data_IF_658785714450
#
_entry.id   IF_658785714450
#
_cell.length_a   1.000
_cell.length_b   1.000
_cell.length_c   1.000
_cell.angle_alpha   90.00
_cell.angle_beta   90.00
_cell.angle_gamma   90.00
#
_symmetry.space_group_name_H-M   'P 1'
#
loop_
_entity.id
_entity.type
_entity.pdbx_description
1 polymer ?
#
# COMPACT_ATOMS: atom_id res chain seq x y z
N UNK A 1 28.22 6.50 -7.62
CA UNK A 1 27.51 6.83 -6.23
C UNK A 1 25.86 8.01 -6.68
N UNK A 2 25.12 7.22 -6.08
CA UNK A 2 23.65 7.82 -6.42
C UNK A 2 23.10 7.09 -4.94
N UNK A 3 23.47 8.65 -3.99
CA UNK A 3 22.84 8.85 -2.63
C UNK A 3 21.58 9.48 -2.99
N UNK A 4 20.53 8.06 -2.98
CA UNK A 4 18.97 9.19 -3.25
C UNK A 4 18.39 8.21 -2.04
N UNK A 5 18.03 8.31 -1.11
CA UNK A 5 16.99 7.78 -0.15
C UNK A 5 16.08 8.05 -0.36
N UNK A 6 15.33 6.78 -1.22
CA UNK A 6 13.92 6.26 -2.33
C UNK A 6 13.13 7.04 -1.32
N UNK A 7 12.94 8.61 -1.11
CA UNK A 7 11.42 9.12 -1.07
C UNK A 7 10.70 8.54 -1.53
N UNK A 8 9.80 7.96 -0.84
CA UNK A 8 8.45 7.52 -1.80
C UNK A 8 7.64 8.31 -1.73
N UNK A 9 7.37 8.61 -3.24
CA UNK A 9 6.06 9.56 -3.59
C UNK A 9 4.99 9.83 -2.76
N UNK A 10 4.84 11.03 -1.95
CA UNK A 10 3.48 11.34 -1.35
C UNK A 10 2.34 10.38 -1.30
N UNK A 11 2.26 9.58 -2.57
CA UNK A 11 1.49 8.92 -2.64
C UNK A 11 1.07 7.62 -2.28
N UNK A 12 2.78 7.25 -2.43
CA UNK A 12 2.90 5.95 -2.39
C UNK A 12 2.57 5.67 -1.00
N UNK A 13 2.91 6.98 0.06
CA UNK A 13 2.98 6.95 1.44
C UNK A 13 1.58 6.90 1.83
N UNK A 14 0.94 7.74 1.23
CA UNK A 14 -0.47 7.91 1.17
C UNK A 14 -1.51 6.75 1.25
N UNK A 15 -0.88 5.52 0.53
CA UNK A 15 -1.63 4.83 -0.02
C UNK A 15 -1.30 3.50 1.12
N UNK A 16 0.13 3.32 1.55
CA UNK A 16 0.09 2.68 2.53
C UNK A 16 -0.51 3.06 4.06
N UNK A 17 -0.35 4.52 3.86
CA UNK A 17 -1.37 4.79 5.52
C UNK A 17 -2.53 4.49 5.03
N UNK A 18 -3.54 4.61 3.94
CA UNK A 18 -4.93 3.92 3.73
C UNK A 18 -5.19 2.84 4.26
N UNK A 19 -4.29 1.41 3.21
CA UNK A 19 -4.04 0.22 3.35
C UNK A 19 -4.29 0.28 5.33
N UNK A 20 -3.30 1.18 5.92
CA UNK A 20 -3.37 1.16 7.34
C UNK A 20 -4.60 1.47 7.67
N UNK A 21 -5.00 2.07 7.57
CA UNK A 21 -5.96 2.66 8.64
C UNK A 21 -7.99 2.46 8.14
N UNK A 22 -7.71 2.01 7.75
CA UNK A 22 -8.80 1.70 6.45
C UNK A 22 -9.16 -0.23 6.85
N UNK A 23 -9.93 -0.77 7.59
CA UNK A 23 -9.90 -2.26 6.88
C UNK A 23 -10.94 -2.51 6.13
N UNK A 24 -11.73 -1.65 5.81
CA UNK A 24 -12.68 -1.75 3.98
C UNK A 24 -12.21 -1.55 2.72
N UNK A 25 -11.75 -2.69 2.57
CA UNK A 25 -11.21 -3.05 0.84
C UNK A 25 -11.78 -3.38 -0.12
N UNK A 26 -11.42 -2.81 -1.07
CA UNK A 26 -12.59 -3.84 -2.35
C UNK A 26 -12.25 -3.26 -3.35
N UNK A 27 -11.92 -4.73 -4.21
CA UNK A 27 -11.17 -4.63 -5.52
C UNK A 27 -12.03 -4.14 -6.71
N UNK A 28 -11.86 -3.06 -7.47
CA UNK A 28 -13.03 -2.80 -8.08
C UNK A 28 -12.06 -3.41 -9.47
N UNK A 29 -12.60 -3.83 -10.60
CA UNK A 29 -12.37 -4.06 -11.83
C UNK A 29 -10.09 -4.38 -12.02
N UNK A 30 -9.95 -3.25 -12.14
CA UNK A 30 -8.55 -2.88 -12.22
C UNK A 30 -7.89 -2.06 -11.40
N UNK A 31 -8.47 -2.07 -10.10
CA UNK A 31 -7.81 -0.84 -8.77
C UNK A 31 -8.61 -1.62 -7.74
N UNK A 32 -8.31 -0.78 -6.50
CA UNK A 32 -8.29 -0.68 -5.46
C UNK A 32 -9.05 0.16 -4.64
N UNK A 33 -10.39 -0.13 -4.16
CA UNK A 33 -10.96 1.20 -3.43
C UNK A 33 -10.57 0.33 -1.75
N UNK A 34 -10.07 1.41 -1.44
CA UNK A 34 -9.26 1.26 0.27
C UNK A 34 -10.14 2.93 0.74
N UNK A 35 -10.97 2.44 1.71
CA UNK A 35 -11.29 3.59 1.93
C UNK A 35 -12.33 4.22 0.94
N UNK A 36 -12.17 6.00 0.89
CA UNK A 36 -11.95 6.69 -0.68
C UNK A 36 -11.06 7.10 -1.53
N UNK A 37 -10.05 5.76 -1.16
CA UNK A 37 -9.02 5.91 -1.69
C UNK A 37 -8.99 5.10 -3.18
N UNK A 38 -8.78 5.31 -4.54
CA UNK A 38 -8.82 4.30 -5.64
C UNK A 38 -7.09 4.48 -5.80
N UNK A 39 -6.80 2.87 -5.50
CA UNK A 39 -5.55 2.70 -6.20
C UNK A 39 -5.32 1.52 -7.48
N UNK A 40 -4.57 1.70 -8.35
CA UNK A 40 -4.65 1.05 -9.41
C UNK A 40 -3.88 0.24 -9.30
N UNK A 41 -4.45 -1.21 -10.14
CA UNK A 41 -3.04 -2.35 -9.82
C UNK A 41 -1.95 -2.08 -10.34
N UNK A 42 -1.54 -1.11 -10.92
CA UNK A 42 0.27 -0.85 -10.90
C UNK A 42 0.92 -0.12 -10.32
N UNK A 43 0.39 0.52 -9.05
CA UNK A 43 0.48 1.47 -8.19
C UNK A 43 0.91 -0.02 -6.70
N UNK A 44 -0.36 -1.19 -6.78
CA UNK A 44 -0.28 -2.12 -5.84
C UNK A 44 0.94 -2.95 -6.16
N UNK A 45 0.93 -3.71 -6.97
CA UNK A 45 2.23 -3.80 -7.83
C UNK A 45 3.60 -3.89 -8.07
N UNK A 46 3.92 -2.28 -7.65
CA UNK A 46 4.95 -2.10 -7.45
C UNK A 46 4.82 -1.51 -5.94
N UNK A 47 4.38 -1.67 -4.94
CA UNK A 47 4.25 -1.61 -3.76
C UNK A 47 4.46 -3.02 -3.07
N UNK A 48 4.23 -3.95 -4.17
CA UNK A 48 4.40 -5.43 -3.53
C UNK A 48 5.82 -5.67 -4.08
N UNK A 49 6.04 -5.08 -5.22
CA UNK A 49 7.76 -5.36 -5.69
C UNK A 49 8.61 -5.16 -4.37
N UNK A 50 8.37 -3.54 -4.04
CA UNK A 50 9.14 -3.37 -2.82
C UNK A 50 8.91 -4.00 -1.57
N UNK A 51 8.39 -5.15 -1.64
CA UNK A 51 7.51 -5.41 -0.09
C UNK A 51 7.18 -4.21 0.87
N UNK A 52 6.63 -4.11 0.22
CA UNK A 52 5.45 -2.94 1.95
C UNK A 52 4.46 -3.50 1.37
N UNK A 53 3.27 -4.01 0.32
CA UNK A 53 2.35 -4.51 0.73
C UNK A 53 2.21 -6.03 0.62
N UNK A 54 1.36 -6.55 0.79
CA UNK A 54 1.03 -7.67 0.10
C UNK A 54 -0.16 -8.14 -0.33
N UNK A 55 -1.07 -8.42 -0.76
CA UNK A 55 -1.88 -8.99 -1.65
C UNK A 55 -1.97 -10.86 -1.09
N UNK A 56 -3.29 -10.89 -0.06
CA UNK A 56 -3.78 -11.70 0.72
C UNK A 56 -5.08 -12.07 0.19
N UNK A 57 -5.44 -13.63 0.04
CA UNK A 57 -6.80 -14.05 0.25
C UNK A 57 -7.68 -14.20 1.13
N UNK A 58 -8.47 -13.69 2.30
CA UNK A 58 -9.37 -14.01 3.26
C UNK A 58 -10.21 -14.13 3.07
N UNK A 59 -11.12 -15.35 3.45
CA UNK A 59 -12.32 -15.67 3.24
C UNK A 59 -12.75 -15.74 1.60
N UNK A 60 -12.01 -16.05 0.86
CA UNK A 60 -12.11 -15.74 -0.80
C UNK A 60 -11.98 -14.42 -1.08
N UNK A 61 -12.19 -13.52 -0.33
CA UNK A 61 -11.84 -11.88 -0.77
C UNK A 61 -10.42 -11.49 -0.80
N UNK A 62 -10.02 -10.97 -1.82
CA UNK A 62 -8.39 -10.29 -1.83
C UNK A 62 -8.76 -8.83 -1.26
N UNK A 63 -7.04 -8.82 -0.19
CA UNK A 63 -7.12 -7.85 0.83
C UNK A 63 -5.81 -7.45 0.55
N UNK A 64 -5.26 -6.30 0.93
CA UNK A 64 -4.05 -5.92 0.83
C UNK A 64 -3.58 -5.72 2.24
N UNK A 65 -2.54 -6.07 2.53
CA UNK A 65 -2.05 -6.00 4.03
C UNK A 65 -0.49 -5.45 4.06
N UNK A 66 -0.31 -4.77 5.24
CA UNK A 66 1.19 -3.97 5.35
C UNK A 66 2.06 -5.14 5.37
N UNK A 67 3.33 -5.25 5.07
CA UNK A 67 4.25 -5.86 5.50
C UNK A 67 4.76 -5.46 6.86
N UNK A 68 5.72 -5.75 7.62
CA UNK A 68 6.54 -4.89 8.37
C UNK A 68 7.34 -3.60 7.88
N UNK A 69 7.95 -3.75 6.59
CA UNK A 69 8.63 -2.93 5.72
C UNK A 69 7.46 -1.27 5.75
N UNK A 70 6.59 -1.93 5.14
CA UNK A 70 5.42 -1.11 5.05
C UNK A 70 4.82 0.13 6.10
N UNK A 71 4.88 -0.64 7.45
CA UNK A 71 4.38 -0.62 8.33
C UNK A 71 5.41 0.58 8.76
N UNK A 72 6.84 0.50 8.98
CA UNK A 72 8.23 1.05 9.23
C UNK A 72 8.12 2.12 8.46
N UNK A 73 7.69 2.07 7.19
CA UNK A 73 7.84 3.41 6.47
C UNK A 73 6.48 4.87 7.29
N UNK A 74 5.18 4.22 7.44
CA UNK A 74 3.79 4.99 7.55
C UNK A 74 4.42 5.79 9.10
N UNK A 75 5.24 4.87 9.95
CA UNK A 75 5.70 4.85 10.87
C UNK A 75 6.93 6.66 11.02
N UNK A 76 7.70 6.11 10.29
CA UNK A 76 8.72 7.35 9.94
C UNK A 76 7.96 8.60 9.17
N UNK A 77 6.96 8.52 8.79
CA UNK A 77 6.60 9.38 7.98
C UNK A 77 5.50 10.56 8.88
N UNK A 78 5.08 10.19 10.19
CA UNK A 78 4.28 10.86 11.05
C UNK A 78 5.50 11.47 12.41
N UNK A 79 6.20 11.81 12.12
CA UNK A 79 7.46 12.47 13.01
C UNK A 79 7.64 13.56 12.25
#
# INVERSE_FOLDING_TARGET
MTSDGKQLSKTAVGTLSAIHQYRHQRRLGRGWLVGDKRISTSTVANLEKEAFVREIATNGFPRLVLTDEGKRLIARSSD
#
